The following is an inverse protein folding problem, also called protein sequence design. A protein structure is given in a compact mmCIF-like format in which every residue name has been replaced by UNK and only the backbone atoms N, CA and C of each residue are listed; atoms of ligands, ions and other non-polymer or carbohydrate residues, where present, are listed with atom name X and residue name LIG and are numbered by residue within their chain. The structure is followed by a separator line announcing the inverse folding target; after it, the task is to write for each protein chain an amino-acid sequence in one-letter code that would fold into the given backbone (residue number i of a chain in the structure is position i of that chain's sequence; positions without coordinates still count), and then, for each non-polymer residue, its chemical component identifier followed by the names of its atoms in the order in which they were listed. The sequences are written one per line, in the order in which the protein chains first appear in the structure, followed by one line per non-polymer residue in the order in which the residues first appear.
data_IF_143282797748
#
_entry.id   IF_143282797748
#
_cell.length_a   1.000
_cell.length_b   1.000
_cell.length_c   1.000
_cell.angle_alpha   90.00
_cell.angle_beta   90.00
_cell.angle_gamma   90.00
#
_symmetry.space_group_name_H-M   'P 1'
#
loop_
_entity.id
_entity.type
_entity.pdbx_description
1 polymer ?
#
# COMPACT_ATOMS: atom_id res chain seq x y z
N UNK A 1 14.99 -49.28 -18.81
CA UNK A 1 15.48 -48.37 -16.98
C UNK A 1 14.68 -47.53 -16.84
N UNK A 2 13.85 -47.51 -15.16
CA UNK A 2 13.29 -46.69 -14.90
C UNK A 2 13.18 -45.26 -14.42
N UNK A 3 13.17 -44.57 -15.16
CA UNK A 3 13.71 -42.76 -15.18
C UNK A 3 13.54 -42.49 -13.65
N UNK A 4 14.71 -42.74 -12.76
CA UNK A 4 14.60 -42.14 -11.38
C UNK A 4 13.85 -40.77 -11.55
N UNK A 5 12.73 -40.37 -11.44
CA UNK A 5 12.39 -38.98 -10.89
C UNK A 5 12.83 -38.49 -9.67
N UNK A 6 14.31 -37.49 -9.83
CA UNK A 6 15.10 -36.85 -9.05
C UNK A 6 14.06 -35.90 -8.75
N UNK A 7 14.30 -35.42 -7.41
CA UNK A 7 14.20 -34.17 -6.89
C UNK A 7 14.68 -32.79 -7.09
N UNK A 8 14.14 -31.79 -7.10
CA UNK A 8 15.09 -30.84 -7.39
C UNK A 8 16.01 -30.92 -6.90
N UNK A 9 17.25 -30.27 -7.37
CA UNK A 9 18.22 -29.70 -5.90
C UNK A 9 17.85 -28.60 -5.41
N UNK A 10 17.38 -27.48 -6.21
CA UNK A 10 16.71 -26.26 -5.81
C UNK A 10 15.26 -26.03 -5.42
N UNK A 11 14.82 -26.76 -4.21
CA UNK A 11 13.64 -26.41 -3.81
C UNK A 11 13.66 -24.90 -3.47
N UNK A 12 12.15 -24.36 -3.55
CA UNK A 12 11.97 -23.22 -2.37
C UNK A 12 12.16 -23.44 -1.10
N UNK A 13 12.96 -22.79 -0.36
CA UNK A 13 12.70 -23.54 1.10
C UNK A 13 11.95 -21.95 1.86
N UNK A 14 11.16 -22.67 3.04
CA UNK A 14 10.08 -22.12 3.52
C UNK A 14 10.36 -21.97 4.99
N UNK A 15 10.40 -20.93 5.91
CA UNK A 15 10.94 -20.58 7.39
C UNK A 15 9.56 -20.62 7.90
N UNK A 16 8.33 -20.28 6.89
CA UNK A 16 7.18 -20.07 8.37
C UNK A 16 7.20 -18.82 9.01
N UNK A 17 8.03 -17.94 8.48
CA UNK A 17 8.27 -16.44 9.19
C UNK A 17 7.09 -15.44 9.03
N UNK A 18 6.80 -14.93 9.71
CA UNK A 18 5.69 -13.31 9.20
C UNK A 18 6.39 -12.74 7.59
N UNK A 19 5.59 -12.80 6.59
CA UNK A 19 5.68 -11.91 5.40
C UNK A 19 5.70 -13.24 4.30
N UNK A 20 6.14 -14.28 4.91
CA UNK A 20 6.13 -15.06 3.64
C UNK A 20 4.61 -16.12 3.22
N UNK A 21 4.27 -15.93 1.97
CA UNK A 21 2.79 -16.87 1.30
C UNK A 21 2.86 -18.33 1.78
N UNK A 22 2.55 -19.07 2.09
CA UNK A 22 2.38 -20.39 2.53
C UNK A 22 1.83 -20.78 1.03
N UNK A 23 0.44 -20.25 0.68
CA UNK A 23 0.20 -20.32 -0.68
C UNK A 23 0.83 -20.46 -1.76
N UNK A 24 1.92 -19.13 -1.75
CA UNK A 24 2.86 -18.81 -2.65
C UNK A 24 3.78 -19.93 -2.83
N UNK A 25 4.57 -20.88 -1.95
CA UNK A 25 5.61 -21.28 -1.80
C UNK A 25 5.05 -22.65 -2.08
N UNK A 26 3.39 -23.23 -1.69
CA UNK A 26 3.12 -24.70 -2.23
C UNK A 26 3.09 -24.53 -3.34
N UNK A 27 2.78 -23.17 -3.84
CA UNK A 27 2.58 -23.36 -5.85
C UNK A 27 4.13 -23.40 -6.24
N UNK A 28 5.25 -22.99 -5.81
CA UNK A 28 6.47 -23.26 -6.44
C UNK A 28 7.19 -24.70 -6.16
N UNK A 29 6.59 -25.30 -5.24
CA UNK A 29 6.93 -26.73 -4.85
C UNK A 29 5.94 -27.35 -6.11
N UNK A 30 5.21 -27.29 -6.17
CA UNK A 30 4.25 -28.11 -7.22
C UNK A 30 4.98 -27.59 -8.92
N UNK A 31 4.95 -26.38 -8.86
CA UNK A 31 5.91 -26.15 -10.37
C UNK A 31 7.52 -27.07 -10.29
N UNK A 32 8.36 -26.97 -9.49
CA UNK A 32 9.24 -27.38 -9.73
C UNK A 32 9.24 -28.83 -9.50
N UNK A 33 8.14 -29.86 -8.86
CA UNK A 33 7.69 -31.05 -8.59
C UNK A 33 7.61 -31.21 -10.51
N UNK A 34 6.93 -30.67 -10.66
CA UNK A 34 6.05 -30.80 -12.36
C UNK A 34 7.51 -30.73 -13.32
N UNK A 35 7.93 -29.45 -13.04
CA UNK A 35 9.71 -29.73 -14.26
C UNK A 35 10.07 -31.24 -14.01
N UNK A 36 10.16 -31.08 -13.09
CA UNK A 36 10.95 -32.75 -12.78
C UNK A 36 10.18 -34.16 -13.00
N UNK A 37 8.90 -34.00 -13.91
CA UNK A 37 7.81 -34.80 -14.16
C UNK A 37 7.19 -35.53 -12.81
N UNK A 38 6.78 -34.90 -11.56
CA UNK A 38 6.21 -35.57 -10.57
C UNK A 38 4.85 -34.99 -10.89
N UNK A 39 3.70 -35.75 -11.18
CA UNK A 39 3.00 -35.17 -11.26
C UNK A 39 1.95 -34.83 -10.31
N UNK A 40 1.37 -33.89 -10.00
CA UNK A 40 0.63 -32.85 -9.06
C UNK A 40 -0.86 -33.34 -9.35
N UNK A 41 -1.38 -34.33 -8.13
CA UNK A 41 -2.23 -34.55 -7.80
C UNK A 41 -2.42 -34.69 -6.31
N UNK A 42 -4.12 -34.55 -5.62
CA UNK A 42 -4.23 -34.61 -4.33
C UNK A 42 -4.31 -36.17 -3.89
N UNK A 43 -3.61 -37.07 -4.35
CA UNK A 43 -3.47 -38.59 -3.68
C UNK A 43 -2.10 -38.60 -4.08
N UNK A 44 -1.05 -38.04 -4.46
CA UNK A 44 0.29 -37.83 -4.20
C UNK A 44 1.13 -38.16 -2.82
N UNK A 45 1.46 -39.20 -2.86
CA UNK A 45 2.25 -39.47 -1.41
C UNK A 45 3.59 -39.23 -1.55
N UNK A 46 4.17 -38.88 -2.76
CA UNK A 46 5.77 -37.95 -2.58
C UNK A 46 5.98 -36.91 -1.93
N UNK A 47 4.75 -35.95 -3.23
CA UNK A 47 4.94 -34.42 -1.97
C UNK A 47 4.88 -33.92 -0.92
N UNK A 48 3.99 -34.55 0.02
CA UNK A 48 4.51 -34.16 1.33
C UNK A 48 5.60 -34.34 1.71
N UNK A 49 6.59 -35.09 1.55
CA UNK A 49 8.22 -35.56 1.83
C UNK A 49 9.01 -34.67 0.86
N UNK A 50 8.33 -34.39 -0.60
CA UNK A 50 9.25 -33.39 -1.01
C UNK A 50 9.29 -31.47 -0.20
N UNK A 51 7.93 -31.73 0.14
CA UNK A 51 7.77 -30.27 0.49
C UNK A 51 8.35 -30.08 2.13
N UNK A 52 8.14 -31.01 2.90
CA UNK A 52 8.57 -30.99 4.04
C UNK A 52 10.29 -31.35 4.06
N UNK A 53 10.63 -32.12 3.05
CA UNK A 53 12.27 -31.51 2.92
C UNK A 53 12.74 -30.24 2.85
N UNK A 54 11.36 -29.18 2.23
CA UNK A 54 12.20 -27.97 1.54
C UNK A 54 11.76 -26.92 2.91
N UNK A 55 11.25 -27.57 4.17
CA UNK A 55 10.90 -26.60 5.21
C UNK A 55 12.34 -26.42 5.62
N UNK A 56 12.37 -25.03 6.13
CA UNK A 56 13.36 -25.00 7.09
C UNK A 56 13.13 -24.52 8.98
N UNK A 57 13.53 -23.96 9.51
CA UNK A 57 13.35 -23.74 11.07
C UNK A 57 12.93 -22.55 10.82
N UNK A 58 11.37 -21.90 11.43
CA UNK A 58 11.25 -22.58 12.57
C UNK A 58 10.14 -23.82 12.02
N UNK A 59 9.60 -23.54 10.77
CA UNK A 59 8.49 -24.46 10.10
C UNK A 59 8.78 -25.89 9.54
N UNK A 60 10.18 -26.30 9.90
CA UNK A 60 10.39 -27.82 9.82
C UNK A 60 9.71 -28.47 10.84
N UNK A 61 10.02 -27.68 11.92
CA UNK A 61 9.19 -27.91 13.14
C UNK A 61 8.23 -28.57 13.69
N UNK A 62 7.33 -28.09 12.64
CA UNK A 62 5.71 -28.62 12.43
C UNK A 62 5.96 -29.75 11.10
N UNK A 63 6.08 -29.79 10.49
CA UNK A 63 6.68 -31.11 9.43
C UNK A 63 7.14 -32.60 10.24
N UNK A 64 8.01 -32.26 11.23
CA UNK A 64 8.58 -33.27 12.31
C UNK A 64 7.57 -33.72 13.22
N UNK A 65 6.45 -33.08 13.54
CA UNK A 65 5.28 -33.53 14.29
C UNK A 65 4.21 -34.24 13.16
N UNK A 66 4.05 -33.30 12.02
CA UNK A 66 3.01 -33.83 11.19
C UNK A 66 2.86 -35.07 10.81
N UNK A 67 4.80 -35.48 10.07
CA UNK A 67 4.58 -36.73 9.44
C UNK A 67 4.01 -38.17 10.61
N UNK A 68 4.49 -38.13 12.00
CA UNK A 68 4.75 -39.50 12.68
C UNK A 68 3.40 -39.55 12.90
N UNK A 69 2.37 -38.27 12.95
CA UNK A 69 0.84 -38.28 14.03
C UNK A 69 -0.26 -38.48 12.88
N UNK A 70 -0.03 -37.88 11.25
CA UNK A 70 -1.23 -38.30 10.61
C UNK A 70 -1.00 -39.71 10.15
N UNK A 71 -2.04 -40.06 9.90
CA UNK A 71 -2.26 -41.39 9.25
C UNK A 71 -1.40 -41.66 8.31
N UNK A 72 -0.88 -42.89 7.83
CA UNK A 72 -0.23 -43.27 6.34
C UNK A 72 -1.15 -42.83 5.18
N UNK A 73 -2.00 -43.19 5.33
CA UNK A 73 -3.22 -43.27 4.18
C UNK A 73 -3.98 -42.13 3.97
N UNK A 74 -3.33 -41.01 5.23
CA UNK A 74 -3.87 -39.28 5.02
C UNK A 74 -2.22 -38.41 4.40
N UNK A 75 -1.31 -39.11 4.01
CA UNK A 75 -0.16 -38.63 3.21
C UNK A 75 -0.20 -38.70 1.61
N UNK A 76 -1.23 -37.69 1.96
CA UNK A 76 -1.49 -37.25 0.60
C UNK A 76 -1.43 -36.10 0.47
N UNK A 77 -0.80 -35.43 -1.19
CA UNK A 77 -0.85 -33.88 -1.14
C UNK A 77 -2.03 -33.24 -0.89
N UNK A 78 -3.03 -33.56 -1.00
CA UNK A 78 -4.54 -32.99 -0.69
C UNK A 78 -4.48 -32.68 0.95
N UNK A 79 -4.35 -33.42 1.35
CA UNK A 79 -4.26 -33.40 3.06
C UNK A 79 -3.33 -32.54 3.61
N UNK A 80 -2.17 -32.65 3.35
CA UNK A 80 -0.87 -31.90 3.71
C UNK A 80 -1.05 -30.51 3.02
N UNK A 81 -1.95 -29.89 1.88
CA UNK A 81 -1.99 -28.69 1.65
C UNK A 81 -3.27 -28.05 2.82
N UNK A 82 -3.97 -28.84 2.93
CA UNK A 82 -4.97 -28.10 3.90
C UNK A 82 -4.44 -28.28 5.34
N UNK A 83 -3.40 -28.82 5.78
CA UNK A 83 -3.30 -29.34 6.91
C UNK A 83 -1.80 -28.30 7.53
N UNK A 84 -1.10 -27.53 6.27
CA UNK A 84 0.03 -26.61 5.93
C UNK A 84 -0.62 -25.01 6.54
N UNK A 85 -1.47 -25.34 5.59
CA UNK A 85 -2.25 -23.89 5.46
C UNK A 85 -2.31 -23.16 7.11
N UNK A 86 -3.04 -24.32 7.75
CA UNK A 86 -4.03 -24.02 9.09
C UNK A 86 -2.38 -23.03 10.17
N UNK A 87 -1.73 -23.38 10.18
CA UNK A 87 -0.68 -23.04 10.97
C UNK A 87 0.06 -21.68 10.59
N UNK A 88 0.22 -21.79 9.10
CA UNK A 88 1.01 -20.98 8.29
C UNK A 88 0.33 -19.74 7.44
N UNK A 89 -1.09 -19.80 7.41
CA UNK A 89 -1.84 -19.27 6.54
C UNK A 89 -2.53 -18.02 7.62
N UNK A 90 -2.56 -16.51 8.12
CA UNK A 90 -3.28 -15.69 8.22
C UNK A 90 -4.48 -16.36 8.49
N UNK A 91 -5.14 -16.37 9.66
CA UNK A 91 -6.43 -16.59 9.53
C UNK A 91 -7.55 -15.49 8.82
N UNK A 92 -7.53 -14.17 8.82
CA UNK A 92 -8.06 -13.60 7.84
C UNK A 92 -7.05 -13.20 6.63
N UNK A 93 -6.40 -13.98 5.73
CA UNK A 93 -5.66 -14.19 4.47
C UNK A 93 -6.51 -12.71 3.48
N UNK A 94 -7.63 -13.43 3.14
CA UNK A 94 -8.46 -12.80 2.01
C UNK A 94 -8.66 -10.92 2.76
N UNK A 95 -9.10 -11.41 4.08
CA UNK A 95 -9.79 -9.24 4.47
C UNK A 95 -8.34 -8.87 4.48
N UNK A 96 -6.55 -9.55 4.92
CA UNK A 96 -5.72 -8.78 4.29
C UNK A 96 -5.16 -8.44 3.18
N UNK A 97 -5.73 -9.20 2.30
CA UNK A 97 -5.22 -8.97 0.99
C UNK A 97 -5.95 -7.92 0.40
N UNK A 98 -7.05 -7.63 0.83
CA UNK A 98 -8.83 -6.99 0.54
C UNK A 98 -7.91 -5.71 1.15
N UNK A 99 -7.32 -5.79 2.30
CA UNK A 99 -7.20 -4.78 3.04
C UNK A 99 -5.91 -3.68 2.35
N UNK A 100 -5.12 -4.39 2.06
CA UNK A 100 -3.84 -3.95 1.58
C UNK A 100 -3.88 -3.20 -0.18
N UNK A 101 -4.81 -4.11 -1.00
CA UNK A 101 -5.59 -3.34 -1.70
C UNK A 101 -5.99 -1.80 -1.81
N UNK A 102 -6.82 -2.22 -0.63
CA UNK A 102 -7.37 -0.69 -0.50
C UNK A 102 -6.77 0.34 -0.07
N UNK A 103 -5.56 0.04 0.54
CA UNK A 103 -4.10 0.96 1.22
C UNK A 103 -3.69 1.30 0.11
N UNK A 104 -3.60 0.24 -0.97
CA UNK A 104 -2.32 0.58 -2.12
C UNK A 104 -2.81 1.99 -2.68
N UNK A 105 -1.75 2.78 -3.39
CA UNK A 105 -2.03 4.06 -4.03
C UNK A 105 -0.37 4.02 -4.44
N UNK A 106 -0.18 4.73 -5.58
CA UNK A 106 0.46 4.90 -6.92
C UNK A 106 1.35 6.13 -6.67
N UNK A 107 2.53 6.05 -5.50
CA UNK A 107 3.82 6.25 -5.29
C UNK A 107 4.64 6.59 -5.94
N UNK A 108 5.06 5.99 -6.84
CA UNK A 108 6.19 5.66 -8.11
C UNK A 108 5.72 5.80 -9.52
N UNK A 109 5.90 5.46 -10.05
CA UNK A 109 6.14 5.23 -11.87
C UNK A 109 4.37 4.21 -11.87
N UNK A 110 4.06 3.93 -13.42
CA UNK A 110 2.63 3.17 -13.14
C UNK A 110 2.66 2.34 -13.08
N UNK A 111 4.11 1.34 -13.60
CA UNK A 111 4.51 0.29 -14.00
C UNK A 111 4.76 -0.40 -12.89
N UNK A 112 5.24 0.10 -11.89
CA UNK A 112 5.66 -0.09 -10.30
C UNK A 112 4.06 -0.89 -9.73
N UNK A 113 3.42 0.74 -9.28
CA UNK A 113 1.86 -0.04 -9.51
C UNK A 113 0.83 -0.68 -9.64
N UNK A 114 1.00 -1.09 -11.00
CA UNK A 114 0.57 -2.16 -11.59
C UNK A 114 0.92 -3.48 -11.25
N UNK A 115 2.31 -3.56 -11.18
CA UNK A 115 2.75 -4.83 -10.60
C UNK A 115 2.36 -5.26 -9.03
N UNK A 116 2.56 -3.86 -8.08
CA UNK A 116 1.97 -4.18 -7.07
C UNK A 116 0.61 -4.75 -7.18
N UNK A 117 -0.21 -3.97 -7.38
CA UNK A 117 -1.60 -4.37 -7.38
C UNK A 117 -2.12 -5.29 -8.15
N UNK A 118 -1.19 -5.58 -9.06
CA UNK A 118 -1.74 -7.16 -9.87
C UNK A 118 -0.75 -8.37 -8.85
N UNK A 119 -0.05 -8.68 -8.29
CA UNK A 119 0.73 -8.99 -7.10
C UNK A 119 -0.03 -9.09 -6.13
N UNK A 120 -1.46 -8.48 -5.61
CA UNK A 120 -2.10 -8.89 -4.77
C UNK A 120 -3.60 -9.08 -5.65
N UNK A 121 -4.07 -9.00 -6.16
CA UNK A 121 -5.41 -9.42 -6.59
C UNK A 121 -5.51 -10.25 -7.43
N UNK A 122 -4.62 -10.70 -7.81
CA UNK A 122 -4.71 -12.34 -8.57
C UNK A 122 -4.50 -13.61 -7.35
N UNK A 123 -4.37 -12.88 -5.84
CA UNK A 123 -4.57 -13.69 -4.82
C UNK A 123 -6.00 -13.80 -3.80
N UNK A 124 -6.98 -12.87 -4.37
CA UNK A 124 -8.00 -12.15 -3.82
C UNK A 124 -8.92 -13.04 -4.56
N UNK A 125 -10.30 -13.61 -3.83
CA UNK A 125 -11.25 -14.84 -4.23
C UNK A 125 -12.50 -13.80 -4.07
N UNK A 126 -13.35 -14.13 -5.49
CA UNK A 126 -14.31 -13.35 -5.30
C UNK A 126 -14.53 -12.03 -5.14
N UNK A 127 -13.92 -11.09 -5.48
CA UNK A 127 -13.73 -9.56 -5.86
C UNK A 127 -14.17 -9.27 -7.31
N UNK A 128 -15.68 -8.60 -7.73
CA UNK A 128 -16.23 -8.11 -8.75
C UNK A 128 -15.13 -7.60 -9.59
N UNK A 129 -15.20 -7.53 -11.03
CA UNK A 129 -14.72 -6.74 -12.10
C UNK A 129 -14.79 -5.08 -11.78
N UNK A 130 -15.60 -4.93 -11.09
CA UNK A 130 -16.48 -3.70 -10.97
C UNK A 130 -15.23 -2.93 -9.67
N UNK A 131 -15.31 -4.01 -8.48
CA UNK A 131 -14.46 -4.04 -7.33
C UNK A 131 -13.24 -3.38 -7.96
N UNK A 132 -12.64 -4.50 -8.41
CA UNK A 132 -10.98 -4.38 -8.74
C UNK A 132 -10.78 -3.01 -10.02
N UNK A 133 -11.39 -2.75 -10.79
CA UNK A 133 -11.08 -1.93 -11.69
C UNK A 133 -11.53 -0.38 -10.81
N UNK A 134 -12.59 -0.26 -9.79
CA UNK A 134 -12.54 0.55 -8.74
C UNK A 134 -11.45 0.43 -7.72
N UNK A 135 -11.19 -0.40 -7.39
CA UNK A 135 -10.40 -0.19 -6.37
C UNK A 135 -8.66 0.27 -7.13
N UNK A 136 -8.67 0.04 -7.99
CA UNK A 136 -7.42 0.15 -8.86
C UNK A 136 -7.32 1.65 -9.00
N UNK A 137 -8.39 2.14 -9.96
CA UNK A 137 -8.22 3.69 -10.07
C UNK A 137 -8.45 4.62 -8.85
N UNK A 138 -9.07 3.97 -7.48
CA UNK A 138 -8.50 4.78 -6.63
C UNK A 138 -6.95 4.32 -5.83
N UNK A 139 -6.59 4.16 -6.42
CA UNK A 139 -5.24 4.29 -5.71
C UNK A 139 -4.25 5.02 -6.57
N UNK A 140 -4.48 5.13 -7.43
CA UNK A 140 -4.05 5.60 -8.92
C UNK A 140 -3.73 7.12 -8.53
N UNK A 141 -2.45 8.30 -8.75
CA UNK A 141 -2.73 9.76 -9.19
C UNK A 141 -3.71 10.07 -9.46
N UNK A 142 -3.88 11.61 -9.21
CA UNK A 142 -5.61 12.05 -9.22
C UNK A 142 -5.46 12.38 -10.82
N UNK A 143 -4.40 12.95 -11.52
CA UNK A 143 -4.90 12.87 -13.07
C UNK A 143 -5.21 11.70 -14.08
N UNK A 144 -4.33 10.35 -13.02
CA UNK A 144 -4.38 9.52 -14.34
C UNK A 144 -5.63 8.55 -13.39
N UNK A 145 -6.00 9.05 -12.55
CA UNK A 145 -7.67 8.87 -11.91
C UNK A 145 -8.69 8.93 -13.04
N UNK A 146 -8.46 10.49 -13.02
CA UNK A 146 -9.55 11.03 -13.61
C UNK A 146 -9.58 10.81 -14.91
N UNK A 147 -8.29 10.28 -16.04
CA UNK A 147 -8.78 9.88 -17.26
C UNK A 147 -9.32 8.73 -16.91
N UNK A 148 -8.94 7.81 -16.42
CA UNK A 148 -9.39 6.03 -16.28
C UNK A 148 -11.42 6.12 -15.47
N UNK A 149 -11.11 7.54 -14.74
CA UNK A 149 -13.12 7.03 -14.26
C UNK A 149 -13.44 7.71 -15.64
N UNK A 150 -13.13 8.53 -16.42
CA UNK A 150 -13.77 9.12 -17.60
C UNK A 150 -14.03 7.98 -18.97
N UNK A 151 -13.00 7.21 -18.96
CA UNK A 151 -12.79 6.27 -20.09
C UNK A 151 -13.91 4.71 -19.77
N UNK A 152 -14.54 4.70 -18.59
CA UNK A 152 -15.19 3.72 -17.85
C UNK A 152 -14.85 2.43 -18.29
N UNK A 153 -13.79 1.87 -17.97
CA UNK A 153 -13.37 0.39 -18.56
C UNK A 153 -13.83 -0.64 -18.05
N UNK A 154 -14.04 -1.69 -18.12
CA UNK A 154 -14.86 -3.10 -17.90
C UNK A 154 -13.98 -3.46 -17.22
N UNK A 155 -12.63 -3.77 -17.40
CA UNK A 155 -12.11 -4.74 -17.13
C UNK A 155 -10.55 -4.26 -16.05
N UNK A 156 -9.98 -5.07 -15.64
CA UNK A 156 -8.17 -4.49 -14.82
C UNK A 156 -7.00 -4.04 -15.94
N UNK A 157 -7.53 -5.01 -16.50
CA UNK A 157 -6.44 -4.82 -18.19
C UNK A 157 -6.87 -3.27 -18.73
N UNK A 158 -7.54 -3.17 -19.15
CA UNK A 158 -8.52 -1.77 -19.54
C UNK A 158 -7.88 -0.42 -18.92
N UNK A 159 -8.21 -1.15 -17.78
CA UNK A 159 -7.61 0.64 -16.89
C UNK A 159 -6.47 0.05 -16.50
N UNK A 160 -5.81 -0.60 -16.83
CA UNK A 160 -4.62 -0.64 -16.61
C UNK A 160 -3.66 -0.02 -18.01
N UNK A 161 -4.15 -0.27 -19.20
CA UNK A 161 -3.87 0.12 -20.59
C UNK A 161 -3.92 1.63 -20.35
N UNK A 162 -5.33 2.05 -19.97
CA UNK A 162 -5.59 3.42 -20.20
C UNK A 162 -4.65 4.45 -18.94
N UNK A 163 -4.37 4.03 -18.01
CA UNK A 163 -3.44 4.41 -17.26
C UNK A 163 -1.86 4.56 -17.86
N UNK A 164 -1.27 3.57 -18.13
CA UNK A 164 0.25 3.36 -18.78
C UNK A 164 -0.04 4.68 -20.36
N UNK A 165 -1.10 4.48 -20.91
CA UNK A 165 -1.35 5.46 -21.99
C UNK A 165 -1.44 6.97 -21.23
N UNK A 166 -2.47 7.34 -20.33
CA UNK A 166 -2.00 8.64 -19.96
C UNK A 166 -0.69 8.86 -19.89
N UNK A 167 -0.02 8.24 -18.96
CA UNK A 167 1.17 8.45 -18.13
C UNK A 167 2.09 8.78 -19.21
N UNK A 168 2.30 7.92 -20.15
CA UNK A 168 2.64 7.64 -21.55
C UNK A 168 2.88 9.49 -22.57
N UNK A 169 1.67 9.62 -22.55
CA UNK A 169 1.74 11.41 -23.10
C UNK A 169 1.87 12.34 -22.14
N UNK A 170 1.70 11.96 -21.07
CA UNK A 170 1.71 13.31 -19.74
C UNK A 170 2.74 12.95 -18.40
N UNK A 171 3.51 12.69 -19.09
CA UNK A 171 4.99 12.64 -18.16
C UNK A 171 5.46 13.97 -17.95
N UNK A 172 5.41 14.94 -18.68
CA UNK A 172 6.39 15.75 -19.18
C UNK A 172 6.08 17.05 -17.70
N UNK A 173 4.64 17.29 -17.50
CA UNK A 173 4.38 17.99 -16.56
C UNK A 173 4.55 17.50 -15.29
N UNK A 174 4.79 17.03 -14.38
CA UNK A 174 5.67 17.02 -13.12
C UNK A 174 6.93 17.26 -12.84
N UNK A 175 7.62 17.45 -13.60
CA UNK A 175 8.79 17.82 -13.40
C UNK A 175 8.68 19.43 -13.58
N UNK A 176 7.67 19.94 -14.40
CA UNK A 176 7.70 21.37 -14.51
C UNK A 176 7.01 22.19 -13.09
N UNK A 177 5.77 21.17 -12.89
CA UNK A 177 5.50 21.97 -11.43
C UNK A 177 5.70 21.86 -10.24
N UNK A 178 7.07 21.00 -10.44
CA UNK A 178 7.88 20.85 -9.22
C UNK A 178 9.24 21.89 -9.14
N UNK A 179 9.46 22.19 -10.47
CA UNK A 179 10.18 23.52 -10.91
C UNK A 179 10.01 24.67 -10.55
N UNK A 180 8.26 25.15 -10.84
CA UNK A 180 7.52 26.59 -10.54
C UNK A 180 7.37 26.80 -9.57
N UNK A 181 7.33 25.19 -9.04
CA UNK A 181 7.23 25.79 -6.74
C UNK A 181 8.60 25.91 -6.28
N UNK A 182 9.68 25.68 -6.52
CA UNK A 182 11.10 25.71 -6.54
C UNK A 182 11.77 27.61 -6.57
N UNK A 183 10.92 28.26 -7.98
CA UNK A 183 11.80 29.33 -8.15
C UNK A 183 10.98 30.48 -7.38
N UNK A 184 9.64 30.45 -7.29
CA UNK A 184 8.52 31.25 -6.37
C UNK A 184 9.23 31.49 -4.93
N UNK A 185 10.18 30.98 -4.80
CA UNK A 185 10.48 31.40 -3.36
C UNK A 185 12.51 31.59 -3.08
N UNK A 186 12.79 32.09 -4.41
CA UNK A 186 14.37 32.76 -4.35
C UNK A 186 14.67 34.12 -4.66
N UNK A 187 12.92 35.08 -5.25
CA UNK A 187 13.21 36.31 -5.09
C UNK A 187 12.68 36.93 -4.02
N UNK A 188 13.32 37.66 -3.59
CA UNK A 188 13.50 38.62 -2.28
C UNK A 188 14.86 38.97 -1.55
N UNK A 189 15.90 39.53 -2.01
CA UNK A 189 16.72 39.95 -1.16
C UNK A 189 17.95 41.06 -2.04
N UNK A 190 17.63 42.52 -1.68
CA UNK A 190 18.26 42.76 -2.20
C UNK A 190 19.03 43.46 -0.49
N UNK A 191 20.25 43.74 -1.05
CA UNK A 191 21.44 43.99 0.06
C UNK A 191 21.70 45.57 0.68
N UNK A 192 22.21 44.97 2.40
CA UNK A 192 23.28 46.29 2.76
C UNK A 192 22.65 47.62 3.85
N UNK A 193 23.09 48.25 4.71
CA UNK A 193 24.04 47.61 5.45
C UNK A 193 24.15 48.21 7.08
N UNK A 194 24.93 48.00 8.10
CA UNK A 194 25.60 48.29 9.45
C UNK A 194 24.63 47.58 10.92
N UNK A 195 25.92 47.73 11.86
CA UNK A 195 25.96 46.98 12.86
C UNK A 195 26.03 48.40 13.89
N UNK A 196 25.78 48.02 15.13
CA UNK A 196 26.16 47.10 16.05
C UNK A 196 26.20 46.66 17.47
N UNK A 197 26.47 45.51 17.95
CA UNK A 197 26.54 44.59 19.26
C UNK A 197 25.54 44.93 20.27
N UNK A 198 25.11 44.05 21.17
CA UNK A 198 24.79 43.74 22.37
C UNK A 198 24.40 42.44 22.69
N UNK A 199 25.32 41.39 23.78
CA UNK A 199 24.72 40.31 24.51
C UNK A 199 25.20 40.29 25.78
N UNK A 200 24.53 39.40 27.00
CA UNK A 200 23.66 38.25 26.74
C UNK A 200 22.82 38.00 27.85
N UNK A 201 22.19 36.80 27.92
CA UNK A 201 21.77 36.51 29.15
C UNK A 201 20.58 36.80 29.77
N UNK A 202 19.20 36.08 30.28
CA UNK A 202 19.11 34.51 29.89
C UNK A 202 17.85 34.37 30.41
N UNK A 203 17.57 32.66 30.13
CA UNK A 203 16.19 31.41 30.59
C UNK A 203 14.84 32.06 30.85
N UNK A 204 14.12 31.20 30.29
CA UNK A 204 13.06 30.42 30.72
C UNK A 204 11.55 31.01 30.24
N UNK A 205 10.77 30.22 29.34
CA UNK A 205 9.30 29.99 29.75
C UNK A 205 8.25 30.40 28.45
N UNK A 206 7.70 29.00 28.14
CA UNK A 206 6.41 29.39 27.45
C UNK A 206 6.13 29.21 26.06
N UNK A 207 5.52 28.05 25.45
CA UNK A 207 4.55 27.75 24.44
C UNK A 207 4.93 28.86 23.39
N UNK A 208 4.81 27.89 22.29
CA UNK A 208 4.93 28.39 20.71
C UNK A 208 3.48 28.55 20.11
N UNK A 209 3.31 30.20 19.94
CA UNK A 209 2.02 30.86 19.17
C UNK A 209 2.74 30.15 17.63
N UNK A 210 1.11 29.47 17.18
CA UNK A 210 1.77 29.49 15.60
C UNK A 210 1.35 30.66 14.45
N UNK A 211 1.82 30.82 13.69
CA UNK A 211 2.06 32.07 12.59
C UNK A 211 0.38 31.75 12.07
N UNK A 212 -0.37 32.74 12.05
CA UNK A 212 -1.57 33.68 11.40
C UNK A 212 -0.89 34.01 10.45
N UNK A 213 -1.55 33.86 9.34
CA UNK A 213 -1.23 34.45 8.02
C UNK A 213 -1.11 34.07 6.87
N UNK A 214 -2.41 33.77 5.90
CA UNK A 214 -2.80 33.27 4.81
C UNK A 214 -4.31 32.98 4.44
N UNK A 215 -5.12 33.45 4.96
CA UNK A 215 -6.60 33.03 5.09
C UNK A 215 -7.40 34.40 4.98
N UNK A 216 -6.79 35.78 4.61
CA UNK A 216 -7.95 36.72 4.77
C UNK A 216 -8.25 37.48 3.56
N UNK A 217 -7.93 36.79 2.56
CA UNK A 217 -8.07 37.07 1.27
C UNK A 217 -9.74 36.62 0.46
N UNK A 218 -10.75 37.36 0.78
CA UNK A 218 -12.18 36.99 -0.07
C UNK A 218 -13.16 36.52 1.06
N UNK A 219 -12.75 36.42 2.29
CA UNK A 219 -13.86 35.86 3.77
C UNK A 219 -14.39 37.58 3.69
N UNK A 220 -15.69 37.46 3.64
CA UNK A 220 -16.74 38.72 4.49
C UNK A 220 -17.26 38.34 5.88
N UNK A 221 -17.16 39.12 7.11
CA UNK A 221 -17.50 38.76 8.21
C UNK A 221 -19.26 38.52 8.15
N UNK A 222 -19.28 37.11 8.58
CA UNK A 222 -20.64 36.85 8.78
C UNK A 222 -21.47 38.18 9.93
N UNK A 223 -20.67 38.93 10.50
CA UNK A 223 -21.93 39.62 11.58
C UNK A 223 -22.20 40.64 10.75
N UNK A 224 -20.96 41.65 10.71
CA UNK A 224 -21.20 43.07 9.97
C UNK A 224 -20.92 43.15 8.24
N UNK A 225 -20.85 41.65 7.59
CA UNK A 225 -21.01 41.61 6.25
C UNK A 225 -19.75 42.71 5.61
N UNK A 226 -18.69 43.10 6.28
CA UNK A 226 -17.46 44.06 5.57
C UNK A 226 -16.21 42.96 5.75
N UNK A 227 -15.60 42.81 4.17
CA UNK A 227 -14.93 42.01 3.89
C UNK A 227 -13.45 42.01 4.78
N UNK A 228 -12.73 41.11 4.56
CA UNK A 228 -11.23 41.49 5.00
C UNK A 228 -11.10 40.54 6.69
N UNK A 229 -12.14 40.30 7.52
CA UNK A 229 -12.23 39.24 8.55
C UNK A 229 -13.26 38.71 9.10
N UNK A 230 -12.90 37.41 10.16
CA UNK A 230 -13.89 37.04 10.23
C UNK A 230 -15.00 36.94 11.59
N UNK A 231 -16.02 36.91 11.87
CA UNK A 231 -16.92 36.96 13.02
C UNK A 231 -16.22 37.07 14.30
N UNK A 232 -15.05 36.08 14.55
CA UNK A 232 -14.23 36.14 15.95
C UNK A 232 -13.56 37.03 15.59
N UNK A 233 -13.36 37.58 14.64
CA UNK A 233 -12.19 39.21 14.93
C UNK A 233 -12.62 40.27 14.64
N UNK A 234 -13.96 40.89 14.33
CA UNK A 234 -15.41 41.45 14.25
C UNK A 234 -15.59 42.05 15.65
N UNK A 235 -14.79 44.20 15.39
CA UNK A 235 -14.80 44.20 16.56
C UNK A 235 -16.08 44.51 16.97
N UNK A 236 -17.17 44.89 16.14
CA UNK A 236 -18.93 45.02 16.28
C UNK A 236 -19.25 43.86 16.98
N UNK A 237 -19.20 42.56 16.56
CA UNK A 237 -19.29 41.39 17.56
C UNK A 237 -18.98 41.24 18.88
N UNK A 238 -17.77 41.69 19.02
CA UNK A 238 -17.11 41.67 20.20
C UNK A 238 -17.78 42.93 21.48
N UNK A 239 -18.18 43.86 20.61
CA UNK A 239 -18.93 44.90 21.54
C UNK A 239 -20.19 44.97 22.07
N UNK A 240 -21.00 43.78 20.97
CA UNK A 240 -21.75 43.09 21.37
C UNK A 240 -22.39 42.19 22.54
N UNK A 241 -20.86 41.65 22.41
CA UNK A 241 -20.80 40.57 23.86
C UNK A 241 -20.94 41.10 25.10
N UNK A 242 -19.92 42.28 25.02
CA UNK A 242 -20.01 42.89 26.15
C UNK A 242 -20.61 43.34 26.72
N UNK A 243 -21.89 43.74 25.67
CA UNK A 243 -23.08 44.44 26.32
C UNK A 243 -24.18 43.62 26.82
N UNK A 244 -23.75 42.08 26.51
CA UNK A 244 -24.90 41.13 26.81
C UNK A 244 -24.26 40.50 28.49
N UNK A 245 -23.14 40.68 28.23
CA UNK A 245 -22.32 40.29 29.26
C UNK A 245 -22.81 40.87 30.72
N UNK A 246 -23.01 42.35 30.87
CA UNK A 246 -23.30 43.62 31.57
C UNK A 246 -24.58 43.74 31.74
N UNK A 247 -25.53 42.41 32.11
CA UNK A 247 -27.29 42.79 32.00
C UNK A 247 -27.61 41.91 32.92
#
# INVERSE_FOLDING_TARGET
MAERTRVSGNLPRFTGKRGEDVREWLFQIEIACRINSIQIDDTNTRLPGIAGSAMDKPASGWFLHWSPTTRLEEHTWGIFREHVLRPFEASNYQAALREKLQRLKQKADIETYNGEYSALIFRVEGMSMLDQVLCYANGLKSRSRSYVKLEKPETLSAAMDLAVKYEGTHFVDDARDRQAKGDKKKSSADPSPDKPKGKPFGKKGRHKAKPDGKRAEGRTCFFCKKPGHIKANCFAWKKEQGKQENK
#
